data_IF_456823436765
#
_entry.id   IF_456823436765
#
_cell.length_a   1.000
_cell.length_b   1.000
_cell.length_c   1.000
_cell.angle_alpha   90.00
_cell.angle_beta   90.00
_cell.angle_gamma   90.00
#
_symmetry.space_group_name_H-M   'P 1'
#
loop_
_entity.id
_entity.type
_entity.pdbx_description
1 polymer ?
#
# COMPACT_ATOMS: atom_id res chain seq x y z
N UNK A 1 28.25 11.38 23.96
CA UNK A 1 26.44 10.86 23.35
C UNK A 1 26.60 9.34 23.64
N UNK A 2 25.39 9.47 24.52
CA UNK A 2 24.97 8.25 25.24
C UNK A 2 24.63 7.11 23.97
N UNK A 3 25.53 6.05 23.92
CA UNK A 3 25.90 4.53 23.03
C UNK A 3 24.51 4.04 23.17
N UNK A 4 23.94 3.58 24.89
CA UNK A 4 22.81 2.96 25.58
C UNK A 4 21.84 3.65 24.80
N UNK A 5 21.61 5.13 25.33
CA UNK A 5 20.54 5.38 24.86
C UNK A 5 19.56 5.41 22.99
N UNK A 6 20.83 5.86 22.01
CA UNK A 6 20.12 5.90 20.90
C UNK A 6 19.95 4.45 20.74
N UNK A 7 20.81 3.08 21.17
CA UNK A 7 20.64 1.69 20.86
C UNK A 7 19.23 1.30 20.93
N UNK A 8 18.45 2.14 22.22
CA UNK A 8 17.32 1.77 22.85
C UNK A 8 16.41 2.55 22.09
N UNK A 9 16.73 3.58 21.96
CA UNK A 9 14.92 4.59 20.55
C UNK A 9 15.40 4.37 19.36
N UNK A 10 16.42 3.71 18.77
CA UNK A 10 16.29 3.24 17.75
C UNK A 10 15.74 1.48 17.81
N UNK A 11 15.75 0.55 18.52
CA UNK A 11 15.56 -0.88 19.05
C UNK A 11 13.97 -0.41 19.45
N UNK A 12 13.52 0.54 19.59
CA UNK A 12 11.71 0.76 20.39
C UNK A 12 11.28 1.44 18.90
N UNK A 13 12.27 2.06 18.28
CA UNK A 13 11.40 2.68 16.75
C UNK A 13 10.84 1.46 15.71
N UNK A 14 12.00 0.68 16.16
CA UNK A 14 11.34 -1.12 15.01
C UNK A 14 9.90 -1.40 15.31
N UNK A 15 9.43 -0.80 16.02
CA UNK A 15 7.69 -1.42 16.45
C UNK A 15 6.80 -0.28 15.36
N UNK A 16 7.29 0.71 15.23
CA UNK A 16 6.62 1.72 13.78
C UNK A 16 6.76 0.31 12.58
N UNK A 17 7.80 0.44 11.78
CA UNK A 17 7.58 -0.62 10.72
C UNK A 17 6.90 -2.15 11.07
N UNK A 18 7.20 -2.37 12.06
CA UNK A 18 6.49 -3.69 12.41
C UNK A 18 5.21 -3.41 12.43
N UNK A 19 4.01 -2.91 13.23
CA UNK A 19 3.16 -2.85 13.50
C UNK A 19 2.45 -2.18 11.83
N UNK A 20 3.32 -1.15 10.51
CA UNK A 20 2.80 -1.15 9.53
C UNK A 20 2.73 -2.56 9.01
N UNK A 21 3.33 -3.09 8.54
CA UNK A 21 3.77 -4.50 8.33
C UNK A 21 2.64 -5.53 8.90
N UNK A 22 2.14 -5.42 10.46
CA UNK A 22 1.27 -6.13 10.88
C UNK A 22 0.23 -5.76 10.55
N UNK A 23 -0.33 -4.62 9.92
CA UNK A 23 -1.93 -4.27 9.50
C UNK A 23 -1.89 -4.56 8.21
N UNK A 24 -0.56 -4.24 7.44
CA UNK A 24 -1.02 -4.78 5.72
C UNK A 24 -0.35 -6.28 5.54
N UNK A 25 -0.31 -7.16 6.28
CA UNK A 25 -0.78 -8.54 6.32
C UNK A 25 -1.87 -8.73 6.93
N UNK A 26 -2.10 -8.42 8.18
CA UNK A 26 -3.57 -8.73 8.61
C UNK A 26 -5.07 -8.47 7.58
N UNK A 27 -4.52 -7.59 6.91
CA UNK A 27 -5.76 -6.48 5.87
C UNK A 27 -5.80 -7.93 4.72
N UNK A 28 -4.89 -8.85 4.59
CA UNK A 28 -4.98 -9.83 3.54
C UNK A 28 -6.20 -11.33 3.81
N UNK A 29 -6.53 -11.04 5.45
CA UNK A 29 -7.30 -11.83 6.00
C UNK A 29 -8.70 -11.46 6.82
N UNK A 30 -8.88 -9.74 6.28
CA UNK A 30 -10.18 -9.42 6.06
C UNK A 30 -11.02 -9.00 5.33
N UNK A 31 -12.23 -9.34 4.96
CA UNK A 31 -13.26 -8.73 4.00
C UNK A 31 -13.17 -8.12 3.18
N UNK A 32 -13.40 -8.04 1.85
CA UNK A 32 -13.35 -6.86 1.30
C UNK A 32 -14.37 -5.67 1.15
N UNK A 33 -13.90 -4.89 1.45
CA UNK A 33 -15.21 -3.85 1.61
C UNK A 33 -15.60 -3.09 0.37
N UNK A 34 -16.95 -3.22 0.47
CA UNK A 34 -18.01 -2.62 -0.97
C UNK A 34 -17.79 -1.01 -0.98
N UNK A 35 -17.72 -0.60 -2.07
CA UNK A 35 -17.99 1.11 -1.78
C UNK A 35 -18.26 1.49 -3.56
N UNK A 36 -19.30 1.82 -3.35
CA UNK A 36 -20.13 2.75 -4.71
C UNK A 36 -19.47 3.99 -4.57
N UNK A 37 -18.97 4.64 -6.08
CA UNK A 37 -18.71 5.49 -6.43
C UNK A 37 -19.08 5.80 -8.00
N UNK A 38 -18.68 7.46 -8.54
CA UNK A 38 -18.83 7.20 -9.76
C UNK A 38 -17.12 7.51 -9.98
N UNK A 39 -16.66 7.30 -11.34
CA UNK A 39 -15.85 7.12 -12.28
C UNK A 39 -16.00 8.58 -12.59
N UNK A 40 -14.54 9.70 -12.26
CA UNK A 40 -14.20 10.76 -11.97
C UNK A 40 -13.66 11.13 -13.29
N UNK A 41 -12.41 10.39 -13.61
CA UNK A 41 -11.56 10.71 -14.60
C UNK A 41 -10.48 9.42 -14.82
N UNK A 42 -10.34 9.77 -15.71
CA UNK A 42 -9.25 8.50 -16.56
C UNK A 42 -8.02 8.97 -17.00
N UNK A 43 -6.93 8.46 -17.06
CA UNK A 43 -5.33 8.70 -17.40
C UNK A 43 -4.53 7.69 -17.61
N UNK A 44 -3.85 8.35 -18.58
CA UNK A 44 -2.73 7.04 -18.73
C UNK A 44 -1.18 7.80 -18.34
N UNK A 45 0.00 7.15 -17.64
CA UNK A 45 1.73 7.83 -17.48
C UNK A 45 1.93 6.80 -18.71
N UNK A 46 3.12 7.28 -19.40
CA UNK A 46 4.25 5.76 -19.81
C UNK A 46 5.45 6.54 -19.07
N UNK A 47 5.62 5.11 -18.54
CA UNK A 47 7.04 5.11 -18.29
C UNK A 47 8.48 5.35 -19.54
N UNK A 48 8.87 6.07 -19.58
CA UNK A 48 10.37 6.59 -20.67
C UNK A 48 11.42 5.77 -20.38
N UNK A 49 11.25 5.09 -19.43
CA UNK A 49 12.51 3.96 -19.13
C UNK A 49 12.47 2.96 -19.14
N UNK A 50 10.98 2.39 -19.04
CA UNK A 50 10.68 1.09 -18.55
C UNK A 50 9.48 0.23 -20.19
N UNK A 51 9.49 1.84 -20.73
CA UNK A 51 8.55 1.48 -21.86
C UNK A 51 6.58 1.29 -21.67
N UNK A 52 6.81 0.85 -20.61
CA UNK A 52 5.21 -0.13 -19.76
C UNK A 52 4.41 1.44 -19.42
N UNK A 53 3.27 1.15 -20.09
CA UNK A 53 1.80 2.11 -19.90
C UNK A 53 1.21 1.88 -18.55
N UNK A 54 1.18 2.55 -17.39
CA UNK A 54 -0.01 2.44 -16.64
C UNK A 54 -1.17 3.14 -16.83
N UNK A 55 -2.12 2.55 -16.30
CA UNK A 55 -3.89 2.93 -16.62
C UNK A 55 -3.98 3.02 -15.46
N UNK A 56 -4.42 4.21 -15.07
CA UNK A 56 -5.15 4.80 -13.68
C UNK A 56 -6.95 5.56 -13.90
N UNK A 57 -7.91 5.02 -12.93
CA UNK A 57 -8.32 5.88 -12.79
C UNK A 57 -9.07 6.40 -11.41
N UNK A 58 -9.82 7.48 -11.28
CA UNK A 58 -9.69 8.44 -10.80
C UNK A 58 -11.15 8.54 -9.88
N UNK A 59 -11.73 8.14 -8.83
CA UNK A 59 -13.09 8.26 -8.31
C UNK A 59 -12.95 9.29 -7.64
N UNK A 60 -14.33 9.76 -6.94
CA UNK A 60 -14.79 10.42 -6.13
C UNK A 60 -14.09 10.37 -4.75
N UNK A 61 -14.19 9.36 -4.05
CA UNK A 61 -13.23 8.85 -3.14
C UNK A 61 -12.05 7.77 -3.05
N UNK A 62 -11.54 7.45 -4.30
CA UNK A 62 -10.19 6.91 -4.37
C UNK A 62 -10.05 6.67 -5.69
N UNK A 63 -8.73 6.19 -5.97
CA UNK A 63 -7.96 6.44 -6.73
C UNK A 63 -6.90 4.69 -6.79
N UNK A 64 -6.44 4.63 -8.04
CA UNK A 64 -5.92 3.36 -8.46
C UNK A 64 -5.56 2.97 -9.50
N UNK A 65 -4.33 1.82 -9.90
CA UNK A 65 -3.95 1.91 -11.10
C UNK A 65 -5.19 0.09 -11.38
N UNK A 66 -5.45 0.48 -13.08
CA UNK A 66 -6.04 -0.67 -13.49
C UNK A 66 -4.99 -1.60 -14.53
N UNK A 67 -5.47 -2.32 -14.59
CA UNK A 67 -4.94 -3.13 -16.20
C UNK A 67 -5.66 -2.54 -17.23
N UNK A 68 -5.54 -2.59 -18.44
CA UNK A 68 -5.64 -1.69 -19.96
C UNK A 68 -7.21 -2.20 -19.88
N UNK A 69 -7.57 -3.62 -20.00
CA UNK A 69 -8.58 -3.96 -19.69
C UNK A 69 -9.79 -3.54 -19.39
N UNK A 70 -9.70 -3.67 -17.94
CA UNK A 70 -10.66 -2.11 -17.07
C UNK A 70 -10.65 -1.29 -17.58
N UNK A 71 -9.33 -0.25 -17.78
CA UNK A 71 -9.30 1.19 -18.26
C UNK A 71 -10.33 1.04 -19.44
N UNK A 72 -10.26 0.35 -20.24
CA UNK A 72 -11.00 0.55 -21.27
C UNK A 72 -12.51 0.15 -21.78
N UNK A 73 -13.29 -0.50 -20.55
CA UNK A 73 -14.46 -0.74 -20.21
C UNK A 73 -14.96 0.06 -19.49
N UNK A 74 -14.42 1.36 -18.53
CA UNK A 74 -15.27 2.10 -17.40
C UNK A 74 -15.20 3.54 -19.01
N UNK A 75 -15.90 4.11 -18.69
CA UNK A 75 -16.43 5.43 -18.81
C UNK A 75 -16.17 6.48 -17.62
N UNK A 76 -15.61 7.88 -18.00
CA UNK A 76 -16.49 8.50 -17.45
C UNK A 76 -17.84 9.24 -16.85
N UNK A 77 -18.27 9.37 -15.69
CA UNK A 77 -19.66 9.49 -15.06
C UNK A 77 -20.04 7.92 -14.97
N UNK A 78 -19.72 7.04 -14.98
CA UNK A 78 -19.74 5.21 -14.49
C UNK A 78 -19.99 5.25 -13.16
N UNK A 79 -21.59 4.86 -12.60
CA UNK A 79 -21.73 4.67 -11.37
C UNK A 79 -20.87 3.34 -11.47
N UNK A 80 -20.34 2.65 -10.12
CA UNK A 80 -19.52 1.85 -9.85
C UNK A 80 -19.34 1.14 -8.47
N UNK A 81 -19.24 -0.22 -8.45
CA UNK A 81 -19.33 -0.39 -6.97
C UNK A 81 -17.82 -1.51 -7.19
N UNK A 82 -16.66 -0.45 -6.35
CA UNK A 82 -15.57 -1.54 -6.13
C UNK A 82 -15.64 -2.28 -5.17
N UNK A 83 -14.30 -3.26 -5.06
CA UNK A 83 -14.36 -3.50 -3.58
C UNK A 83 -12.39 -4.00 -3.47
N UNK A 84 -12.77 -3.34 -2.09
CA UNK A 84 -11.63 -2.79 -1.62
C UNK A 84 -10.71 -3.36 -0.37
N UNK A 85 -9.58 -3.28 -0.24
CA UNK A 85 -8.84 -3.78 0.44
C UNK A 85 -9.02 -2.63 2.00
N UNK A 86 -9.63 -3.41 3.22
CA UNK A 86 -10.02 -2.64 4.55
C UNK A 86 -9.29 -1.39 4.83
N UNK A 87 -7.59 -1.37 4.71
CA UNK A 87 -7.14 -0.36 5.10
C UNK A 87 -6.07 0.18 4.25
N UNK A 88 -6.19 -0.49 3.39
CA UNK A 88 -4.75 0.56 1.41
C UNK A 88 -6.41 0.47 0.99
N UNK A 89 -7.31 0.51 0.89
CA UNK A 89 -8.51 1.05 0.07
C UNK A 89 -8.02 0.73 -1.76
N UNK A 90 -7.49 -0.31 -1.56
CA UNK A 90 -6.54 -0.62 -3.10
C UNK A 90 -7.87 -1.71 -3.58
N UNK A 91 -8.16 -1.59 -4.82
CA UNK A 91 -9.47 -2.15 -5.14
C UNK A 91 -9.17 -3.40 -5.88
N UNK A 92 -9.80 -4.60 -5.52
CA UNK A 92 -9.59 -5.82 -6.30
C UNK A 92 -10.47 -6.45 -6.97
N UNK A 93 -11.84 -5.72 -7.01
CA UNK A 93 -12.32 -6.04 -8.32
C UNK A 93 -13.47 -4.63 -8.28
N UNK A 94 -13.97 -4.46 -9.28
CA UNK A 94 -14.94 -3.52 -10.18
C UNK A 94 -16.07 -4.05 -10.77
N UNK A 95 -17.42 -3.75 -10.20
CA UNK A 95 -18.84 -4.05 -10.57
C UNK A 95 -19.27 -2.94 -11.71
N UNK A 96 -19.17 -3.32 -12.90
CA UNK A 96 -19.48 -2.27 -13.79
C UNK A 96 -21.45 -1.94 -14.04
N UNK A 97 -22.01 -1.11 -14.19
CA UNK A 97 -23.30 -0.92 -14.10
C UNK A 97 -24.19 -2.14 -14.65
N UNK A 98 -23.62 -3.06 -15.66
CA UNK A 98 -23.99 -3.88 -16.60
C UNK A 98 -24.24 -5.06 -15.39
N UNK A 99 -23.17 -5.02 -13.99
CA UNK A 99 -23.24 -6.17 -13.33
C UNK A 99 -22.52 -7.12 -13.42
N UNK A 100 -21.43 -6.62 -14.84
CA UNK A 100 -20.28 -7.69 -14.65
C UNK A 100 -19.30 -7.04 -13.80
N UNK A 101 -18.55 -8.23 -13.19
CA UNK A 101 -17.25 -7.86 -12.22
C UNK A 101 -16.13 -8.27 -12.90
N UNK A 102 -15.21 -7.45 -12.33
CA UNK A 102 -13.83 -7.47 -13.35
C UNK A 102 -12.32 -7.50 -12.34
N UNK A 103 -12.01 -8.67 -12.29
CA UNK A 103 -11.12 -8.33 -11.09
C UNK A 103 -9.71 -7.24 -12.06
N UNK A 104 -9.36 -6.60 -10.48
CA UNK A 104 -7.82 -6.01 -10.85
C UNK A 104 -6.68 -6.66 -10.64
N UNK A 105 -5.58 -7.25 -11.79
CA UNK A 105 -4.94 -8.29 -11.60
C UNK A 105 -3.83 -6.78 -11.46
N UNK A 106 -3.52 -5.88 -11.22
CA UNK A 106 -1.81 -5.19 -11.05
C UNK A 106 -0.89 -5.75 -10.36
N UNK A 107 0.11 -4.96 -10.72
CA UNK A 107 1.50 -5.53 -9.59
C UNK A 107 1.41 -5.08 -8.43
N UNK A 108 0.25 -4.35 -7.99
CA UNK A 108 0.58 -3.51 -6.67
C UNK A 108 0.57 -4.29 -5.45
N UNK A 109 -0.41 -5.65 -5.95
CA UNK A 109 -0.61 -6.49 -4.63
C UNK A 109 0.93 -7.30 -3.93
N UNK A 110 1.94 -7.25 -5.44
CA UNK A 110 2.71 -7.71 -4.77
C UNK A 110 3.99 -7.13 -4.41
N UNK A 111 3.38 -5.57 -4.54
CA UNK A 111 4.56 -4.78 -3.76
C UNK A 111 4.17 -4.46 -2.34
N UNK A 112 2.73 -5.02 -2.01
CA UNK A 112 2.04 -5.02 -0.64
C UNK A 112 2.87 -5.87 -0.19
N UNK A 113 2.99 -7.10 -0.36
CA UNK A 113 3.42 -8.21 -0.27
C UNK A 113 4.75 -8.19 0.27
N UNK A 114 5.60 -7.55 -0.97
CA UNK A 114 7.00 -7.31 -0.98
C UNK A 114 7.49 -6.00 1.11
N UNK A 115 6.97 -5.12 0.58
CA UNK A 115 6.88 -4.45 1.65
C UNK A 115 6.33 -5.09 3.14
N UNK A 116 5.67 -5.99 3.01
CA UNK A 116 5.17 -6.21 4.39
C UNK A 116 6.12 -7.08 4.84
N UNK A 117 7.03 -7.88 3.84
CA UNK A 117 7.84 -8.85 4.21
C UNK A 117 8.73 -8.17 4.54
N UNK A 118 9.74 -7.12 3.79
CA UNK A 118 10.65 -5.84 4.23
C UNK A 118 10.58 -5.66 5.81
N UNK A 119 8.99 -5.61 6.00
CA UNK A 119 8.97 -4.62 7.10
C UNK A 119 9.26 -5.33 8.13
N UNK A 120 8.39 -6.29 8.43
CA UNK A 120 8.46 -7.46 9.46
C UNK A 120 9.91 -8.22 9.42
N UNK A 121 10.33 -8.71 8.36
CA UNK A 121 11.78 -9.30 8.21
C UNK A 121 13.12 -8.44 8.93
N UNK A 122 12.82 -7.57 8.90
CA UNK A 122 13.85 -6.18 8.84
C UNK A 122 13.96 -5.97 10.29
N UNK A 123 12.48 -5.69 10.73
CA UNK A 123 11.89 -5.12 12.34
C UNK A 123 12.61 -6.58 13.05
N UNK A 124 12.54 -7.83 12.68
CA UNK A 124 13.04 -8.90 13.52
C UNK A 124 14.29 -8.79 13.66
N UNK A 125 14.69 -8.80 12.27
CA UNK A 125 16.54 -9.11 12.61
C UNK A 125 17.20 -8.06 13.00
N UNK A 126 16.76 -6.91 13.30
CA UNK A 126 17.20 -5.91 13.97
C UNK A 126 16.99 -6.12 15.28
N UNK A 127 15.74 -6.23 16.18
CA UNK A 127 15.60 -6.37 17.28
C UNK A 127 16.44 -7.35 17.77
N UNK A 128 16.69 -8.37 16.78
CA UNK A 128 17.68 -9.46 17.86
C UNK A 128 19.11 -9.00 17.59
N UNK A 129 19.56 -8.23 17.40
CA UNK A 129 20.83 -7.64 17.15
C UNK A 129 21.14 -6.79 18.97
N UNK A 130 22.13 -6.75 19.17
CA UNK A 130 22.78 -6.72 20.72
C UNK A 130 23.34 -5.06 20.62
N UNK A 131 23.83 -4.75 19.49
CA UNK A 131 24.26 -3.47 18.71
C UNK A 131 24.13 -3.18 17.52
N UNK A 132 23.94 -1.15 17.14
CA UNK A 132 24.14 -1.46 16.12
C UNK A 132 25.32 -0.51 15.33
N UNK A 133 25.75 -0.51 13.77
CA UNK A 133 26.62 0.06 13.38
C UNK A 133 25.99 1.43 12.77
N UNK A 134 26.55 2.72 12.63
CA UNK A 134 26.20 3.98 12.30
C UNK A 134 25.02 3.58 10.92
N UNK A 135 25.80 2.16 10.16
CA UNK A 135 24.72 2.04 8.52
C UNK A 135 23.51 1.34 8.89
N UNK A 136 23.67 0.78 10.19
CA UNK A 136 22.25 -0.16 10.58
C UNK A 136 21.36 1.30 10.97
N UNK A 137 21.81 2.39 11.89
CA UNK A 137 20.94 3.12 11.71
C UNK A 137 20.45 3.96 10.77
N UNK A 138 21.38 3.96 9.91
CA UNK A 138 20.70 5.19 8.68
C UNK A 138 19.20 3.75 8.01
N UNK A 139 19.32 2.51 7.94
CA UNK A 139 18.73 1.58 7.70
C UNK A 139 17.63 1.57 8.52
N UNK A 140 17.43 1.41 9.39
CA UNK A 140 16.54 1.51 10.70
C UNK A 140 15.48 2.88 10.64
N UNK A 141 16.17 4.23 10.16
CA UNK A 141 15.95 5.34 10.63
C UNK A 141 14.86 5.63 8.93
N UNK A 142 14.90 4.67 7.91
CA UNK A 142 14.52 4.70 6.77
C UNK A 142 13.35 4.05 6.45
N UNK A 143 13.56 2.89 7.24
CA UNK A 143 12.43 1.79 7.53
C UNK A 143 11.42 2.30 8.17
N UNK A 144 11.65 2.95 9.31
CA UNK A 144 10.47 3.60 10.53
C UNK A 144 10.38 5.05 9.94
N UNK A 145 10.89 5.67 8.80
CA UNK A 145 10.00 6.82 8.40
C UNK A 145 9.27 6.03 6.78
N UNK A 146 9.29 4.97 6.47
CA UNK A 146 8.45 4.21 5.39
C UNK A 146 7.52 3.65 6.59
N UNK A 147 7.54 3.04 7.42
CA UNK A 147 6.57 2.57 7.96
C UNK A 147 5.69 3.62 8.27
N UNK A 148 6.26 4.92 9.08
CA UNK A 148 5.23 5.80 9.28
C UNK A 148 4.53 6.79 8.50
N UNK A 149 4.98 6.65 7.01
CA UNK A 149 4.07 6.83 5.81
C UNK A 149 3.14 5.95 5.49
N UNK A 150 3.41 4.70 5.96
CA UNK A 150 1.94 4.02 5.50
C UNK A 150 1.38 3.60 6.98
N UNK A 151 1.55 3.77 7.69
CA UNK A 151 0.58 4.00 8.92
C UNK A 151 -0.27 5.03 8.87
N UNK A 152 0.38 6.28 8.28
CA UNK A 152 -0.35 7.90 8.40
C UNK A 152 -1.63 7.23 7.18
N UNK A 153 -0.66 6.99 6.30
CA UNK A 153 -1.88 6.49 4.64
C UNK A 153 -2.93 5.55 5.25
N UNK A 154 -2.45 4.84 6.01
CA UNK A 154 -4.07 3.68 6.50
C UNK A 154 -4.78 4.40 7.59
N UNK A 155 -4.05 5.44 8.20
CA UNK A 155 -5.16 5.90 9.07
C UNK A 155 -5.86 6.93 8.49
N UNK A 156 -5.34 8.14 7.53
CA UNK A 156 -5.82 9.17 6.76
C UNK A 156 -7.42 8.59 5.61
N UNK A 157 -6.96 6.92 5.72
CA UNK A 157 -7.88 6.13 4.45
C UNK A 157 -8.80 5.61 5.27
N UNK A 158 -9.25 5.68 6.17
CA UNK A 158 -10.05 5.18 7.20
C UNK A 158 -10.63 6.27 8.48
N UNK A 159 -10.56 7.21 7.90
CA UNK A 159 -11.36 8.47 9.12
C UNK A 159 -11.79 9.52 8.01
#
# INVERSE_FOLDING_TARGET
MDTEKYYTLAKTALIIPFIAGLLTLAEQFLPLQKMETVVEYKHTSRSAKLGNTTYSIDFVNNNDQFTEAIYNQVNEGDEVTLQVLYFTKEVQTIQLPSGQVLKNDTAEIYFLIGFTLAFLGFSIYFWRKKYYTVKQYRYIAILCLMGLFSLIRIINLNT
#
